data_IF_998158267211
#
_entry.id   IF_998158267211
#
_cell.length_a   1.000
_cell.length_b   1.000
_cell.length_c   1.000
_cell.angle_alpha   90.00
_cell.angle_beta   90.00
_cell.angle_gamma   90.00
#
_symmetry.space_group_name_H-M   'P 1'
#
loop_
_entity.id
_entity.type
_entity.pdbx_description
1 polymer ?
#
# COMPACT_ATOMS: atom_id res chain seq x y z
N UNK A 1 35.86 -14.44 11.41
CA UNK A 1 34.87 -14.77 11.85
C UNK A 1 33.88 -15.21 13.14
N UNK A 2 32.83 -15.27 13.17
CA UNK A 2 32.14 -14.80 14.33
C UNK A 2 31.02 -15.75 14.77
N UNK A 3 30.99 -16.13 13.29
CA UNK A 3 29.64 -17.69 13.63
C UNK A 3 30.52 -18.99 14.22
N UNK A 4 29.16 -19.55 14.73
CA UNK A 4 29.93 -21.03 14.92
C UNK A 4 30.01 -22.39 13.75
N UNK A 5 30.57 -23.36 14.07
CA UNK A 5 31.10 -24.17 13.23
C UNK A 5 29.89 -24.89 12.81
N UNK A 6 29.69 -25.52 11.57
CA UNK A 6 28.60 -26.51 11.27
C UNK A 6 27.95 -27.65 12.46
N UNK A 7 29.29 -27.89 13.19
CA UNK A 7 29.07 -28.74 14.14
C UNK A 7 28.57 -28.23 15.31
N UNK A 8 28.14 -27.17 15.17
CA UNK A 8 27.94 -26.45 16.01
C UNK A 8 28.98 -25.90 17.91
N UNK A 9 30.52 -26.37 17.15
CA UNK A 9 31.27 -26.14 18.11
C UNK A 9 31.80 -24.45 17.90
N UNK A 10 32.33 -23.89 19.23
CA UNK A 10 32.90 -22.46 19.12
C UNK A 10 34.10 -21.79 18.41
N UNK A 11 34.37 -21.10 17.17
CA UNK A 11 35.61 -20.65 16.68
C UNK A 11 36.32 -19.40 17.61
N UNK A 12 37.79 -19.62 17.61
CA UNK A 12 38.59 -19.05 17.97
C UNK A 12 38.56 -17.96 17.12
N UNK A 13 38.72 -16.42 17.68
CA UNK A 13 38.92 -15.08 16.20
C UNK A 13 40.03 -15.41 16.37
N UNK A 14 40.80 -15.76 15.37
CA UNK A 14 42.62 -15.36 15.22
C UNK A 14 43.30 -14.52 14.58
N UNK A 15 42.38 -13.29 14.30
CA UNK A 15 42.35 -12.19 13.74
C UNK A 15 41.47 -10.71 14.66
N UNK A 16 41.90 -9.47 14.20
CA UNK A 16 40.98 -8.56 14.14
C UNK A 16 40.38 -8.40 13.12
N UNK A 17 39.08 -7.86 13.21
CA UNK A 17 38.37 -6.80 12.10
C UNK A 17 38.88 -6.65 11.11
N UNK A 18 38.35 -6.87 9.37
CA UNK A 18 39.14 -5.82 8.42
C UNK A 18 38.09 -4.83 7.91
N UNK A 19 39.16 -3.59 7.33
CA UNK A 19 37.85 -2.87 6.79
C UNK A 19 37.14 -3.75 5.80
N UNK A 20 37.36 -4.16 5.14
CA UNK A 20 36.64 -5.34 3.55
C UNK A 20 35.37 -5.86 4.05
N UNK A 21 35.45 -6.22 5.48
CA UNK A 21 34.38 -7.05 6.00
C UNK A 21 33.41 -6.58 6.63
N UNK A 22 33.38 -4.66 6.70
CA UNK A 22 32.79 -3.97 7.46
C UNK A 22 30.91 -4.02 6.32
N UNK A 23 29.83 -4.01 7.42
CA UNK A 23 28.72 -3.60 7.04
C UNK A 23 28.53 -2.28 7.14
N UNK A 24 27.25 -2.04 6.88
CA UNK A 24 26.64 -0.27 6.85
C UNK A 24 25.18 -0.42 7.64
N UNK A 25 25.00 0.47 8.34
CA UNK A 25 23.15 0.51 8.56
C UNK A 25 22.26 0.86 7.49
N UNK A 26 21.24 -0.15 7.82
CA UNK A 26 20.04 -0.25 6.49
C UNK A 26 19.71 1.13 6.68
N UNK A 27 19.31 1.71 5.04
CA UNK A 27 18.78 3.07 4.74
C UNK A 27 16.81 3.27 5.26
N UNK A 28 16.37 1.76 5.39
CA UNK A 28 15.22 2.45 5.74
C UNK A 28 14.19 3.15 5.23
N UNK A 29 13.81 3.57 3.86
CA UNK A 29 13.85 4.24 2.62
C UNK A 29 12.14 4.61 2.69
N UNK A 30 11.95 5.82 3.01
CA UNK A 30 10.36 6.28 3.74
C UNK A 30 9.43 6.81 2.20
N UNK A 31 8.21 6.47 2.16
CA UNK A 31 7.69 7.47 1.19
C UNK A 31 7.37 8.64 1.50
N UNK A 32 8.33 9.96 1.12
CA UNK A 32 8.01 11.47 1.19
C UNK A 32 8.22 12.08 0.15
N UNK A 33 7.80 13.26 0.14
CA UNK A 33 7.65 14.04 -1.51
C UNK A 33 8.91 14.79 -1.06
N UNK A 34 9.57 15.00 0.22
CA UNK A 34 10.91 15.59 -0.07
C UNK A 34 12.14 14.48 -0.10
N UNK A 35 12.38 14.26 -1.46
CA UNK A 35 12.90 13.14 -2.07
C UNK A 35 14.86 13.70 -1.40
N UNK A 36 15.28 12.47 -0.98
CA UNK A 36 16.41 12.58 0.04
C UNK A 36 17.14 11.51 -0.77
N UNK A 37 18.57 11.59 -1.06
CA UNK A 37 19.24 10.52 -1.65
C UNK A 37 20.41 10.99 -1.26
N UNK A 38 21.03 9.21 -0.19
CA UNK A 38 22.73 9.82 -0.21
C UNK A 38 23.89 9.25 -0.80
N UNK A 39 25.23 9.50 -1.37
CA UNK A 39 26.36 9.52 -2.07
C UNK A 39 26.89 8.60 -0.68
N UNK A 40 27.54 7.12 -0.90
CA UNK A 40 28.13 6.52 -0.69
C UNK A 40 29.28 5.81 -1.19
N UNK A 41 30.59 6.56 -0.59
CA UNK A 41 31.76 5.62 -1.12
C UNK A 41 31.91 4.41 -0.80
N UNK A 42 32.16 3.44 -1.52
CA UNK A 42 32.44 2.22 -1.01
C UNK A 42 33.72 2.12 -1.53
N UNK A 43 34.28 0.63 -2.06
CA UNK A 43 35.42 0.22 -1.75
C UNK A 43 35.97 -0.06 -3.55
N UNK A 44 37.00 0.34 -3.62
CA UNK A 44 37.37 0.46 -4.90
C UNK A 44 37.33 1.87 -6.00
N UNK A 45 36.99 3.14 -4.95
CA UNK A 45 36.51 4.29 -5.10
C UNK A 45 35.01 4.07 -6.00
N UNK A 46 34.48 3.26 -6.17
CA UNK A 46 32.79 2.77 -6.24
C UNK A 46 31.85 3.97 -5.42
N UNK A 47 30.29 3.99 -6.19
CA UNK A 47 29.67 4.95 -5.24
C UNK A 47 28.45 4.19 -5.17
N UNK A 48 27.66 4.14 -4.28
CA UNK A 48 26.58 3.38 -4.08
C UNK A 48 25.44 4.83 -3.94
N UNK A 49 23.90 4.79 -4.26
CA UNK A 49 22.88 5.40 -3.72
C UNK A 49 22.28 5.13 -2.69
N UNK A 50 21.98 6.04 -1.56
CA UNK A 50 21.02 5.62 -1.01
C UNK A 50 20.23 6.50 -0.01
N UNK A 51 18.72 6.30 -1.32
CA UNK A 51 17.39 6.51 -0.96
C UNK A 51 17.31 6.82 0.76
N UNK A 52 17.39 7.29 1.39
CA UNK A 52 16.46 7.89 2.64
C UNK A 52 14.77 7.82 2.70
N UNK A 53 14.43 8.69 1.57
CA UNK A 53 13.23 9.65 1.12
C UNK A 53 12.73 9.38 -0.09
N UNK A 54 11.89 8.82 -0.93
CA UNK A 54 11.47 8.98 -2.36
C UNK A 54 9.70 9.06 -2.31
N UNK A 55 9.25 9.33 -3.45
CA UNK A 55 7.79 9.94 -3.69
C UNK A 55 7.49 9.04 -4.98
N UNK A 56 8.62 8.89 -5.59
CA UNK A 56 8.66 8.69 -7.74
C UNK A 56 8.88 7.64 -7.82
N UNK A 57 8.72 6.54 -8.80
CA UNK A 57 9.41 5.82 -9.13
C UNK A 57 9.05 5.94 -10.74
N UNK A 58 9.71 4.64 -11.53
CA UNK A 58 9.71 4.62 -12.88
C UNK A 58 9.15 3.11 -12.99
N UNK A 59 7.74 2.71 -13.24
CA UNK A 59 7.05 2.23 -13.32
C UNK A 59 6.72 1.18 -14.86
N UNK A 60 7.11 0.08 -15.50
CA UNK A 60 6.51 -0.35 -16.51
C UNK A 60 5.19 -1.05 -16.40
N UNK A 61 4.59 -1.09 -17.57
CA UNK A 61 3.11 -1.64 -17.71
C UNK A 61 3.52 -3.21 -18.79
N UNK A 62 3.36 -4.13 -18.28
CA UNK A 62 4.32 -5.14 -18.96
C UNK A 62 3.54 -5.48 -20.32
N UNK A 63 2.10 -5.70 -20.25
CA UNK A 63 1.48 -5.97 -21.51
C UNK A 63 1.29 -5.01 -22.40
N UNK A 64 1.40 -3.64 -22.34
CA UNK A 64 1.81 -2.49 -23.59
C UNK A 64 2.89 -2.03 -23.89
N UNK A 65 3.76 -3.04 -22.76
CA UNK A 65 5.21 -2.10 -23.26
C UNK A 65 5.32 -1.00 -22.64
N UNK A 66 5.26 -0.46 -22.01
CA UNK A 66 5.17 0.79 -21.45
C UNK A 66 5.57 1.29 -20.07
N UNK A 67 6.84 2.07 -20.21
CA UNK A 67 7.10 2.62 -19.10
C UNK A 67 6.89 4.36 -18.67
N UNK A 68 6.50 4.47 -17.34
CA UNK A 68 6.15 5.73 -17.15
C UNK A 68 6.70 6.23 -15.94
N UNK A 69 6.68 7.35 -15.47
CA UNK A 69 7.41 7.70 -14.30
C UNK A 69 6.10 8.17 -13.46
N UNK A 70 5.65 7.46 -12.56
CA UNK A 70 4.87 7.69 -11.41
C UNK A 70 4.77 8.37 -9.85
N UNK A 71 3.92 8.55 -9.02
CA UNK A 71 3.86 8.77 -8.07
C UNK A 71 3.52 7.14 -7.25
N UNK A 72 4.66 7.46 -6.08
CA UNK A 72 4.21 6.13 -5.23
C UNK A 72 3.37 6.36 -3.82
N UNK A 73 2.22 6.03 -3.69
CA UNK A 73 0.92 6.19 -2.75
C UNK A 73 1.32 5.92 -1.83
N UNK A 74 1.43 4.51 -1.74
CA UNK A 74 1.00 3.51 -0.15
C UNK A 74 1.67 2.25 -0.88
N UNK A 75 2.17 1.87 0.28
CA UNK A 75 2.83 0.31 0.98
C UNK A 75 1.97 -0.68 1.58
N UNK A 76 1.05 -1.49 0.74
CA UNK A 76 0.10 -2.77 0.88
C UNK A 76 0.47 -3.99 1.50
N UNK A 77 1.77 -4.12 0.61
CA UNK A 77 2.14 -5.88 1.00
C UNK A 77 3.28 -5.99 1.15
N UNK A 78 4.15 -6.70 2.03
CA UNK A 78 5.37 -6.96 2.25
C UNK A 78 5.39 -8.61 2.25
N UNK A 79 6.44 -9.48 1.66
CA UNK A 79 6.11 -10.98 1.93
C UNK A 79 7.41 -11.28 2.96
N UNK A 80 8.43 -10.12 2.96
CA UNK A 80 8.91 -10.73 4.29
C UNK A 80 8.81 -10.01 5.69
N UNK A 81 8.19 -9.33 5.88
CA UNK A 81 7.93 -8.48 7.35
C UNK A 81 6.81 -7.30 7.19
N UNK A 82 5.36 -7.64 7.67
CA UNK A 82 4.27 -6.79 7.98
C UNK A 82 4.86 -5.38 8.60
N UNK A 83 5.72 -5.29 9.91
CA UNK A 83 6.40 -4.20 10.00
C UNK A 83 6.84 -2.77 8.69
N UNK A 84 7.20 -3.81 8.01
CA UNK A 84 7.81 -2.67 6.66
C UNK A 84 6.54 -1.83 6.11
N UNK A 85 5.08 -2.72 6.25
CA UNK A 85 4.25 -2.06 5.61
C UNK A 85 3.69 -0.89 6.27
N UNK A 86 3.26 -1.43 7.91
CA UNK A 86 3.18 -0.49 8.95
C UNK A 86 4.06 0.81 8.89
N UNK A 87 5.38 0.44 8.49
CA UNK A 87 6.12 2.04 8.90
C UNK A 87 5.79 2.40 7.15
N UNK A 88 5.91 2.34 6.44
CA UNK A 88 5.55 3.00 5.12
C UNK A 88 7.06 2.77 4.09
N UNK A 89 7.62 1.09 4.46
CA UNK A 89 9.48 1.34 3.92
C UNK A 89 9.36 0.63 2.77
N UNK A 90 9.98 2.02 1.92
CA UNK A 90 10.35 0.67 0.09
C UNK A 90 11.29 -0.04 0.49
N UNK A 91 11.16 -1.63 0.04
CA UNK A 91 11.87 -2.24 -0.03
C UNK A 91 11.94 -3.34 -1.22
N UNK A 92 12.76 -3.98 -2.06
CA UNK A 92 12.69 -4.54 -3.08
C UNK A 92 11.57 -6.00 -2.68
N UNK A 93 10.69 -6.39 -3.94
CA UNK A 93 9.50 -6.71 -4.10
C UNK A 93 8.41 -6.58 -2.75
N UNK A 94 8.19 -4.93 -2.04
CA UNK A 94 7.52 -4.86 -1.81
C UNK A 94 6.02 -4.30 -2.96
N UNK A 95 4.83 -4.65 -2.41
CA UNK A 95 3.65 -4.41 -3.24
C UNK A 95 3.14 -2.98 -2.96
N UNK A 96 3.10 -2.24 -3.66
CA UNK A 96 3.09 -0.61 -3.67
C UNK A 96 1.61 -0.25 -4.28
N UNK A 97 0.66 0.67 -3.89
CA UNK A 97 0.16 1.39 -4.82
C UNK A 97 0.63 2.69 -5.50
N UNK A 98 0.24 3.10 -6.67
CA UNK A 98 1.14 3.92 -7.57
C UNK A 98 -0.54 4.40 -8.18
N UNK A 99 -0.13 5.85 -8.80
CA UNK A 99 -0.82 6.73 -9.90
C UNK A 99 -1.15 6.09 -10.50
N UNK A 100 -2.57 5.66 -11.05
CA UNK A 100 -2.71 5.31 -12.80
C UNK A 100 -2.71 6.43 -13.45
N UNK A 101 -2.95 8.24 -13.74
CA UNK A 101 -2.60 9.01 -14.46
C UNK A 101 -2.25 8.85 -15.34
N UNK A 102 -0.64 8.83 -15.19
CA UNK A 102 -0.05 8.82 -16.42
C UNK A 102 0.02 7.67 -17.43
N UNK A 103 -0.37 6.51 -16.86
CA UNK A 103 -0.59 5.38 -17.81
C UNK A 103 -2.32 5.70 -18.85
N UNK A 104 -3.08 6.37 -17.83
CA UNK A 104 -4.74 6.45 -18.20
C UNK A 104 -4.25 7.46 -19.68
N UNK A 105 -3.34 8.48 -19.41
CA UNK A 105 -3.38 9.65 -20.60
C UNK A 105 -2.20 8.89 -21.69
N UNK A 106 -1.67 7.78 -21.24
CA UNK A 106 -0.60 6.86 -22.12
C UNK A 106 -1.92 6.71 -23.48
N UNK A 107 -2.64 5.72 -22.81
CA UNK A 107 -3.66 4.84 -23.08
C UNK A 107 -4.39 5.76 -23.77
N UNK A 108 -5.18 6.75 -23.62
CA UNK A 108 -5.84 8.07 -24.42
C UNK A 108 -5.19 8.37 -25.23
N UNK A 109 -4.13 8.46 -25.70
CA UNK A 109 -3.45 8.86 -26.59
C UNK A 109 -3.05 7.91 -27.44
N UNK A 110 -2.43 6.77 -27.25
CA UNK A 110 -2.14 5.34 -27.82
C UNK A 110 -3.48 4.77 -28.54
N UNK A 111 -4.33 4.68 -27.90
CA UNK A 111 -5.50 3.87 -28.42
C UNK A 111 -6.76 4.69 -28.97
N UNK A 112 -7.05 6.31 -28.23
CA UNK A 112 -7.90 7.40 -28.23
C UNK A 112 -9.39 7.04 -27.42
N UNK A 113 -9.08 6.11 -26.80
CA UNK A 113 -10.26 6.17 -25.63
C UNK A 113 -9.68 6.10 -24.10
N UNK A 114 -10.51 6.88 -23.43
CA UNK A 114 -10.38 6.68 -21.90
C UNK A 114 -10.48 5.98 -21.06
N UNK A 115 -10.07 5.37 -20.00
CA UNK A 115 -10.24 4.12 -19.30
C UNK A 115 -10.32 4.53 -17.92
N UNK A 116 -11.42 3.86 -17.59
CA UNK A 116 -11.52 4.38 -15.75
C UNK A 116 -12.35 5.46 -15.69
N UNK A 117 -13.15 5.38 -16.55
CA UNK A 117 -14.37 6.09 -16.14
C UNK A 117 -15.73 5.29 -15.84
N UNK A 118 -16.19 5.41 -14.39
CA UNK A 118 -17.20 4.68 -14.09
C UNK A 118 -18.32 5.04 -14.60
N UNK A 119 -18.50 3.80 -15.39
CA UNK A 119 -20.26 3.86 -15.79
C UNK A 119 -21.25 4.49 -14.93
N UNK A 120 -21.87 5.72 -15.05
CA UNK A 120 -23.10 6.15 -14.08
C UNK A 120 -23.91 4.93 -14.56
N UNK A 121 -24.29 4.50 -13.94
CA UNK A 121 -25.88 3.83 -14.13
C UNK A 121 -26.95 4.47 -14.57
N UNK A 122 -27.72 4.12 -15.44
CA UNK A 122 -28.84 4.37 -16.45
C UNK A 122 -29.90 4.69 -15.47
N UNK A 123 -29.61 5.44 -14.30
CA UNK A 123 -30.45 5.75 -13.67
C UNK A 123 -30.01 7.46 -12.42
N UNK A 124 -30.22 8.57 -13.49
CA UNK A 124 -30.21 9.75 -12.79
C UNK A 124 -29.89 10.35 -14.14
N UNK A 125 -30.45 10.65 -14.92
CA UNK A 125 -30.71 12.42 -15.83
C UNK A 125 -31.43 13.31 -14.92
N UNK A 126 -31.00 14.07 -14.50
CA UNK A 126 -31.61 15.41 -13.70
C UNK A 126 -30.89 16.14 -12.42
N UNK A 127 -30.21 17.04 -13.06
CA UNK A 127 -29.61 18.37 -12.26
C UNK A 127 -28.80 17.62 -11.05
N UNK A 128 -27.14 17.99 -11.05
CA UNK A 128 -26.63 18.94 -10.84
C UNK A 128 -25.44 19.37 -11.51
N UNK A 129 -25.51 20.58 -11.92
CA UNK A 129 -24.50 21.32 -12.82
C UNK A 129 -23.87 22.04 -11.43
N UNK A 130 -22.62 21.58 -10.93
CA UNK A 130 -21.64 22.72 -10.38
C UNK A 130 -20.31 21.25 -10.34
N UNK A 131 -19.36 22.06 -11.27
CA UNK A 131 -18.62 20.83 -11.26
C UNK A 131 -17.89 20.50 -13.14
N UNK A 132 -18.87 21.29 -13.82
CA UNK A 132 -18.27 21.15 -15.19
C UNK A 132 -16.91 22.93 -15.44
N UNK A 133 -16.21 21.94 -14.44
CA UNK A 133 -14.69 22.84 -14.30
C UNK A 133 -13.25 22.00 -14.75
N UNK A 134 -13.55 21.15 -16.05
CA UNK A 134 -12.24 20.55 -16.33
C UNK A 134 -13.01 20.04 -17.64
N UNK A 135 -12.58 21.41 -18.65
CA UNK A 135 -13.26 20.59 -19.90
C UNK A 135 -12.96 18.84 -20.46
N UNK A 136 -13.54 18.36 -21.28
CA UNK A 136 -13.89 18.60 -22.28
C UNK A 136 -13.18 19.62 -23.50
N UNK A 137 -12.25 19.51 -22.97
CA UNK A 137 -10.97 19.49 -24.43
C UNK A 137 -10.25 17.96 -24.80
N UNK A 138 -11.24 16.80 -24.59
CA UNK A 138 -10.82 16.25 -26.19
C UNK A 138 -11.27 17.45 -27.18
N UNK A 139 -10.31 18.03 -27.86
CA UNK A 139 -10.45 19.10 -28.62
C UNK A 139 -10.74 17.86 -29.52
N UNK A 140 -12.08 17.78 -30.52
CA UNK A 140 -11.93 17.21 -31.57
C UNK A 140 -10.67 18.01 -32.87
N UNK A 141 -9.60 17.91 -32.56
CA UNK A 141 -8.44 17.85 -33.61
C UNK A 141 -8.65 17.30 -34.44
N UNK A 142 -8.98 18.02 -35.56
CA UNK A 142 -9.24 17.19 -37.20
C UNK A 142 -7.89 16.52 -37.47
N UNK A 143 -7.87 15.47 -36.83
CA UNK A 143 -7.02 14.25 -37.43
C UNK A 143 -6.75 13.85 -38.42
N UNK A 144 -5.49 14.01 -39.36
CA UNK A 144 -5.28 13.10 -41.00
C UNK A 144 -5.96 11.64 -40.47
N UNK A 145 -6.43 11.30 -41.56
CA UNK A 145 -6.97 10.17 -42.51
C UNK A 145 -6.44 9.35 -41.51
N UNK A 146 -4.81 9.16 -42.00
CA UNK A 146 -3.88 8.09 -41.50
C UNK A 146 -3.77 7.67 -40.30
N UNK A 147 -3.68 9.05 -39.77
CA UNK A 147 -3.72 8.86 -38.32
C UNK A 147 -5.06 7.87 -37.40
N UNK A 148 -6.03 8.53 -38.10
CA UNK A 148 -6.93 8.03 -37.68
C UNK A 148 -7.20 6.32 -38.14
N UNK A 149 -7.29 5.74 -39.42
CA UNK A 149 -6.52 4.93 -39.52
C UNK A 149 -5.53 4.03 -38.62
N UNK A 150 -4.20 4.66 -38.46
CA UNK A 150 -2.83 4.32 -37.66
C UNK A 150 -3.97 3.83 -36.00
N UNK A 151 -5.30 4.21 -35.50
CA UNK A 151 -5.29 4.22 -34.18
C UNK A 151 -6.70 3.28 -34.30
N UNK A 152 -7.22 3.07 -35.51
CA UNK A 152 -8.40 1.72 -35.69
C UNK A 152 -7.45 0.54 -35.71
N UNK A 153 -6.55 0.75 -36.69
CA UNK A 153 -5.65 -0.64 -36.54
C UNK A 153 -5.36 -0.78 -35.06
N UNK A 154 -4.86 0.06 -34.32
CA UNK A 154 -4.54 0.01 -32.95
C UNK A 154 -5.52 -1.22 -31.73
N UNK A 155 -6.82 -0.45 -32.14
CA UNK A 155 -8.27 -0.43 -31.55
C UNK A 155 -8.52 -2.46 -31.79
N UNK A 156 -7.79 -2.83 -32.91
CA UNK A 156 -8.35 -4.43 -32.97
C UNK A 156 -7.76 -5.05 -31.84
N UNK A 157 -6.30 -4.83 -31.78
CA UNK A 157 -5.30 -5.65 -30.73
C UNK A 157 -5.94 -4.95 -29.28
N UNK A 158 -6.18 -4.34 -28.95
CA UNK A 158 -7.04 -3.93 -27.81
C UNK A 158 -7.65 -4.99 -26.67
N UNK A 159 -7.18 -5.43 -25.49
CA UNK A 159 -7.55 -6.10 -24.40
C UNK A 159 -6.95 -6.36 -23.38
N UNK A 160 -7.75 -5.73 -22.77
CA UNK A 160 -7.43 -5.20 -21.03
C UNK A 160 -8.63 -5.87 -20.66
N UNK A 161 -7.37 -6.85 -19.45
CA UNK A 161 -7.76 -7.59 -18.20
C UNK A 161 -8.97 -6.86 -16.87
N UNK A 162 -10.28 -7.60 -16.91
CA UNK A 162 -10.62 -6.65 -15.48
C UNK A 162 -10.85 -6.30 -14.81
N UNK A 163 -9.58 -6.98 -13.61
CA UNK A 163 -8.98 -6.48 -12.70
C UNK A 163 -8.11 -5.22 -12.77
N UNK A 164 -7.35 -4.96 -13.37
CA UNK A 164 -6.72 -3.75 -14.51
C UNK A 164 -7.65 -3.01 -13.93
N UNK A 165 -9.11 -2.89 -15.11
CA UNK A 165 -9.61 -2.03 -15.87
C UNK A 165 -10.35 -1.55 -14.18
N UNK A 166 -10.90 -2.26 -13.19
CA UNK A 166 -11.47 -2.00 -11.51
C UNK A 166 -10.09 -0.97 -11.09
N UNK A 167 -8.85 -1.50 -11.37
CA UNK A 167 -8.05 -0.44 -10.76
C UNK A 167 -7.93 0.73 -11.10
N UNK A 168 -7.87 1.23 -12.93
CA UNK A 168 -7.82 2.72 -13.30
C UNK A 168 -8.96 3.12 -12.66
N UNK A 169 -10.28 2.21 -13.14
CA UNK A 169 -11.42 3.20 -12.20
C UNK A 169 -11.44 3.75 -10.80
N UNK A 170 -10.29 3.35 -9.85
CA UNK A 170 -10.13 3.57 -8.56
C UNK A 170 -8.48 4.20 -8.79
N UNK A 171 -8.36 4.57 -10.16
CA UNK A 171 -7.10 5.69 -10.10
C UNK A 171 -6.08 5.43 -9.32
N UNK A 172 -5.76 4.09 -9.08
CA UNK A 172 -4.55 3.79 -7.81
C UNK A 172 -4.00 1.94 -9.12
N UNK A 173 -3.04 1.96 -9.39
CA UNK A 173 -2.52 0.68 -9.74
C UNK A 173 -1.90 -0.37 -8.86
N UNK A 174 -1.92 -1.59 -8.68
CA UNK A 174 -1.07 -2.04 -7.69
C UNK A 174 0.20 -2.57 -8.39
N UNK A 175 1.50 -2.44 -8.04
CA UNK A 175 2.82 -2.41 -8.64
C UNK A 175 3.51 -3.06 -7.59
N UNK A 176 4.79 -3.72 -8.35
CA UNK A 176 5.72 -4.76 -7.23
C UNK A 176 7.15 -3.74 -7.46
N UNK A 177 7.61 -2.78 -6.48
CA UNK A 177 9.07 -2.73 -6.76
C UNK A 177 10.33 -3.72 -7.29
N UNK A 178 11.12 -3.73 -7.89
CA UNK A 178 11.80 -4.32 -8.85
C UNK A 178 12.76 -4.37 -8.24
N UNK A 179 13.54 -3.05 -8.43
CA UNK A 179 14.80 -2.11 -7.49
C UNK A 179 14.95 -2.29 -6.33
N UNK A 180 16.67 -2.25 -5.70
CA UNK A 180 16.82 -2.00 -4.68
C UNK A 180 17.24 -0.49 -4.00
N UNK A 181 16.05 0.28 -3.31
CA UNK A 181 16.00 1.62 -3.04
C UNK A 181 17.26 1.96 -2.14
N UNK A 182 17.82 1.39 -1.25
CA UNK A 182 18.68 1.69 -0.51
C UNK A 182 20.72 1.68 -0.99
N UNK A 183 20.50 0.83 -2.41
CA UNK A 183 21.85 0.98 -3.26
C UNK A 183 21.83 1.52 -4.63
N UNK A 184 20.90 1.67 -5.05
CA UNK A 184 20.47 2.31 -6.71
C UNK A 184 19.91 3.90 -6.55
N UNK A 185 19.25 4.19 -5.18
CA UNK A 185 18.39 5.73 -4.71
C UNK A 185 17.32 5.33 -5.85
N UNK A 186 17.00 4.28 -5.98
CA UNK A 186 15.54 4.51 -7.50
C UNK A 186 14.58 3.48 -6.89
N UNK A 187 13.33 3.75 -6.53
CA UNK A 187 12.31 2.56 -6.34
C UNK A 187 11.63 2.28 -7.95
N UNK A 188 12.17 1.70 -8.73
CA UNK A 188 11.42 1.19 -10.25
C UNK A 188 10.75 -0.13 -9.78
N UNK A 189 9.77 -0.03 -10.71
CA UNK A 189 8.93 -1.76 -10.67
C UNK A 189 8.52 -2.09 -12.16
N UNK A 190 6.94 -2.70 -12.00
CA UNK A 190 5.79 -2.95 -12.85
C UNK A 190 5.09 -3.44 -12.33
N UNK A 191 3.73 -2.73 -13.24
CA UNK A 191 2.50 -3.13 -12.69
C UNK A 191 2.40 -4.27 -12.57
N UNK A 192 1.17 -4.93 -11.57
CA UNK A 192 0.98 -5.69 -11.23
C UNK A 192 -0.32 -6.48 -12.50
N UNK A 193 0.00 -7.75 -13.17
CA UNK A 193 -0.81 -8.20 -13.85
C UNK A 193 -1.46 -9.72 -13.80
N UNK A 194 -2.65 -9.98 -14.18
CA UNK A 194 -3.12 -11.35 -15.04
C UNK A 194 -3.13 -12.40 -13.16
N UNK A 195 -2.36 -13.39 -12.95
CA UNK A 195 -2.58 -14.43 -12.14
C UNK A 195 -1.44 -13.72 -11.03
N UNK A 196 -0.42 -12.88 -11.49
CA UNK A 196 0.05 -12.44 -10.09
C UNK A 196 -0.20 -11.40 -9.15
N UNK A 197 -1.17 -10.65 -10.53
CA UNK A 197 -2.16 -9.81 -9.61
C UNK A 197 -3.45 -10.24 -8.68
N UNK A 198 -3.91 -11.63 -9.15
CA UNK A 198 -4.96 -12.30 -8.21
C UNK A 198 -4.69 -12.91 -7.06
N UNK A 199 -2.84 -13.17 -7.24
CA UNK A 199 -3.09 -13.67 -6.10
C UNK A 199 -2.42 -12.86 -4.74
N UNK A 200 -2.25 -11.43 -5.29
CA UNK A 200 -1.31 -10.34 -4.18
C UNK A 200 -2.98 -9.87 -3.87
N UNK A 201 -4.34 -9.60 -4.82
CA UNK A 201 -5.55 -9.19 -4.55
C UNK A 201 -5.97 -10.13 -3.00
N UNK A 202 -5.78 -11.44 -3.55
CA UNK A 202 -6.56 -12.71 -2.92
C UNK A 202 -5.85 -12.78 -0.86
N UNK A 203 -4.05 -12.29 -1.14
CA UNK A 203 -3.44 -12.07 -0.12
C UNK A 203 -3.63 -10.73 0.83
N UNK A 204 -4.30 -9.64 0.27
CA UNK A 204 -4.94 -8.52 0.89
C UNK A 204 -6.10 -8.46 1.57
N UNK A 205 -7.31 -9.36 0.68
CA UNK A 205 -8.19 -9.46 1.35
C UNK A 205 -8.58 -10.05 2.29
N UNK A 206 -7.67 -11.63 2.36
CA UNK A 206 -7.54 -12.52 3.51
C UNK A 206 -6.85 -11.42 5.08
N UNK A 207 -5.88 -10.85 4.55
CA UNK A 207 -5.38 -9.83 5.88
C UNK A 207 -6.42 -9.18 6.00
N UNK A 208 -7.21 -7.78 5.24
CA UNK A 208 -8.35 -7.30 5.75
C UNK A 208 -9.52 -8.15 6.19
N UNK A 209 -10.43 -9.66 6.09
CA UNK A 209 -10.84 -10.16 6.39
C UNK A 209 -10.58 -11.20 7.52
N UNK A 210 -9.33 -11.48 7.89
CA UNK A 210 -8.96 -11.74 9.42
C UNK A 210 -9.18 -10.73 10.86
N UNK A 211 -9.01 -9.31 10.21
CA UNK A 211 -9.13 -8.39 11.45
C UNK A 211 -10.61 -7.88 11.55
N UNK A 212 -11.49 -8.49 10.14
CA UNK A 212 -12.65 -7.94 10.40
C UNK A 212 -13.17 -9.55 10.91
N UNK A 213 -12.83 -10.60 10.66
CA UNK A 213 -13.35 -11.62 11.15
C UNK A 213 -13.27 -12.10 12.96
N UNK A 214 -12.17 -11.49 13.54
CA UNK A 214 -12.18 -11.70 14.96
C UNK A 214 -12.64 -10.24 15.31
N UNK A 215 -12.66 -9.49 14.80
CA UNK A 215 -14.00 -8.19 15.75
C UNK A 215 -15.17 -8.87 15.68
N UNK A 216 -15.77 -9.53 14.64
CA UNK A 216 -17.60 -9.75 14.39
C UNK A 216 -17.32 -10.77 15.18
N UNK A 217 -16.71 -12.11 15.45
CA UNK A 217 -16.72 -13.04 16.68
C UNK A 217 -16.30 -12.67 18.08
N UNK A 218 -16.09 -11.40 18.06
CA UNK A 218 -15.86 -10.54 19.40
C UNK A 218 -17.22 -10.06 19.59
N UNK A 219 -17.55 -9.31 18.88
CA UNK A 219 -19.32 -8.65 18.56
C UNK A 219 -20.28 -10.00 18.83
N UNK A 220 -19.98 -11.22 18.31
CA UNK A 220 -20.80 -11.99 18.11
C UNK A 220 -21.06 -12.79 19.23
N UNK A 221 -19.83 -13.25 19.89
CA UNK A 221 -19.57 -13.57 21.28
C UNK A 221 -19.90 -13.42 22.48
N UNK A 222 -19.94 -11.86 22.88
CA UNK A 222 -20.62 -10.89 23.22
C UNK A 222 -22.23 -10.71 23.53
N UNK A 223 -22.83 -10.62 22.12
CA UNK A 223 -24.01 -11.03 22.07
C UNK A 223 -24.65 -12.08 22.70
N UNK A 224 -24.20 -12.92 21.95
CA UNK A 224 -24.31 -14.69 22.18
C UNK A 224 -24.44 -15.04 24.29
N UNK A 225 -23.24 -13.81 24.69
CA UNK A 225 -23.66 -13.97 26.19
C UNK A 225 -24.50 -13.35 26.76
N UNK A 226 -24.74 -12.37 26.30
CA UNK A 226 -26.25 -11.44 26.95
C UNK A 226 -27.56 -12.07 26.45
N UNK A 227 -27.37 -13.28 25.21
CA UNK A 227 -28.55 -13.89 25.05
C UNK A 227 -29.00 -14.16 26.22
N UNK A 228 -27.33 -15.23 26.41
CA UNK A 228 -27.44 -16.25 27.73
C UNK A 228 -28.15 -15.98 29.05
N UNK A 229 -27.52 -14.44 29.28
CA UNK A 229 -27.77 -14.01 30.58
C UNK A 229 -29.56 -13.73 30.54
N UNK A 230 -30.01 -13.57 29.30
CA UNK A 230 -31.47 -13.03 29.30
C UNK A 230 -31.91 -14.79 29.34
N UNK A 231 -31.80 -15.59 29.08
CA UNK A 231 -32.39 -17.02 29.48
C UNK A 231 -32.02 -17.74 30.62
N UNK A 232 -31.81 -16.78 31.57
CA UNK A 232 -31.37 -17.22 33.23
C UNK A 232 -30.74 -18.54 33.10
N UNK A 233 -29.80 -19.04 32.75
CA UNK A 233 -28.97 -19.45 32.71
C UNK A 233 -27.51 -19.28 33.87
N UNK A 234 -27.48 -19.80 34.77
CA UNK A 234 -26.08 -19.53 35.78
C UNK A 234 -25.01 -19.49 35.18
N UNK A 235 -23.85 -18.47 34.91
CA UNK A 235 -22.91 -18.85 34.78
C UNK A 235 -21.55 -18.98 35.97
N UNK A 236 -20.42 -20.28 35.70
CA UNK A 236 -19.87 -20.21 36.72
C UNK A 236 -19.25 -19.21 37.95
N UNK A 237 -19.26 -19.32 39.28
CA UNK A 237 -19.06 -18.20 40.11
C UNK A 237 -17.41 -17.68 39.67
N UNK A 238 -16.48 -18.56 39.22
CA UNK A 238 -14.87 -18.20 39.35
C UNK A 238 -14.89 -17.06 38.16
N UNK A 239 -15.65 -17.33 36.81
CA UNK A 239 -16.24 -16.62 35.84
C UNK A 239 -16.88 -15.07 36.11
N UNK A 240 -17.61 -15.62 36.53
CA UNK A 240 -18.31 -14.37 37.46
C UNK A 240 -17.47 -13.20 38.22
N UNK A 241 -16.50 -13.48 38.90
CA UNK A 241 -15.55 -12.45 39.86
C UNK A 241 -14.51 -11.75 38.55
N UNK A 242 -13.73 -12.99 38.03
CA UNK A 242 -12.91 -12.50 37.02
C UNK A 242 -13.84 -11.09 36.18
N UNK A 243 -15.23 -11.30 35.96
CA UNK A 243 -16.07 -10.37 34.69
C UNK A 243 -16.29 -9.25 36.26
N UNK A 244 -16.45 -9.36 37.50
CA UNK A 244 -16.44 -8.07 38.13
C UNK A 244 -15.50 -7.24 38.45
N UNK A 245 -14.18 -7.48 38.16
CA UNK A 245 -12.77 -7.43 38.36
C UNK A 245 -12.46 -6.57 36.80
N UNK A 246 -12.79 -6.82 35.78
CA UNK A 246 -12.50 -6.29 34.61
C UNK A 246 -13.27 -5.39 34.44
N UNK A 247 -14.91 -5.39 34.51
CA UNK A 247 -15.72 -3.94 34.88
C UNK A 247 -15.65 -2.94 35.63
N UNK A 248 -14.79 -3.34 36.91
CA UNK A 248 -14.37 -2.60 37.52
C UNK A 248 -13.17 -1.97 37.07
N UNK A 249 -12.17 -2.18 36.29
CA UNK A 249 -11.17 -1.61 35.59
C UNK A 249 -11.43 -0.84 34.36
N UNK A 250 -12.59 -1.56 33.73
CA UNK A 250 -13.25 -0.54 32.90
C UNK A 250 -13.71 0.51 33.15
N UNK A 251 -14.57 0.88 34.30
CA UNK A 251 -15.52 1.96 35.06
C UNK A 251 -14.19 3.02 35.26
N UNK A 252 -13.06 2.85 35.77
CA UNK A 252 -12.16 3.12 36.14
C UNK A 252 -11.58 3.99 35.47
N UNK A 253 -10.94 3.28 33.69
CA UNK A 253 -10.18 4.14 32.68
C UNK A 253 -11.70 4.88 32.24
N UNK A 254 -12.62 4.78 32.31
CA UNK A 254 -13.80 5.60 31.85
C UNK A 254 -14.00 6.78 33.06
N UNK A 255 -13.76 6.65 34.02
CA UNK A 255 -13.74 7.56 34.96
C UNK A 255 -12.77 8.42 34.60
N UNK A 256 -11.66 8.29 34.42
CA UNK A 256 -10.11 8.38 33.70
C UNK A 256 -10.63 9.12 32.98
N UNK A 257 -10.88 8.49 31.87
CA UNK A 257 -11.34 9.25 30.54
C UNK A 257 -11.96 10.56 30.56
N UNK A 258 -13.39 10.14 31.29
CA UNK A 258 -14.19 11.81 31.82
C UNK A 258 -13.40 12.67 32.49
N UNK A 259 -12.61 12.45 33.30
CA UNK A 259 -11.65 13.57 33.84
C UNK A 259 -10.79 14.07 33.14
N UNK A 260 -10.20 13.57 32.08
CA UNK A 260 -9.88 14.09 31.24
C UNK A 260 -9.87 15.24 30.13
N UNK A 261 -11.32 14.61 29.83
CA UNK A 261 -12.37 15.82 29.17
C UNK A 261 -12.78 17.01 29.74
N UNK A 262 -13.11 16.92 31.30
CA UNK A 262 -13.38 17.69 31.96
C UNK A 262 -12.21 19.09 31.97
N UNK A 263 -11.22 18.07 32.44
CA UNK A 263 -9.75 19.64 32.28
C UNK A 263 -9.16 19.93 30.85
N UNK A 264 -9.65 19.60 30.18
CA UNK A 264 -9.63 20.40 28.67
C UNK A 264 -10.64 20.89 28.15
N UNK A 265 -11.82 21.36 29.05
CA UNK A 265 -12.27 22.37 28.65
C UNK A 265 -12.89 23.53 29.81
N UNK A 266 -11.94 23.49 30.67
CA UNK A 266 -11.75 24.80 31.50
C UNK A 266 -10.35 25.59 31.00
N UNK A 267 -9.52 25.03 29.94
CA UNK A 267 -8.42 25.94 29.47
C UNK A 267 -9.02 26.23 27.99
N UNK A 268 -9.97 26.53 27.62
CA UNK A 268 -10.16 27.06 26.25
C UNK A 268 -11.28 28.16 26.42
N UNK A 269 -11.03 29.16 27.58
CA UNK A 269 -12.17 29.85 28.03
C UNK A 269 -10.71 30.88 29.29
N UNK A 270 -9.92 31.24 28.51
CA UNK A 270 -8.96 32.34 29.35
C UNK A 270 -8.33 32.62 28.35
#
# INVERSE_FOLDING_TARGET
>A
MHKRRATGGKKKAWRKKRKYELGRQPANTKLSSNKTVRRIRVRGGNVKWRALRLDTGNFSWGSEAVTRKTRLLDVVYNASNNELVRTQTLVKSAIIQVDAAPFRQWYLQHYGVDIGRKKKGPTKKEATEEGEGAAAAAEETKKSNHVVRKIEKRQQARKLDSHIEEQFSGGRLLACISSRPGQCGRADGYILEGKELEFYTKKLQKKKGKGASEETKKSNHVLRKIEKRQQGRKLDPHIEEQYILEDKELEFDMKKLKRKKGKGAAGAAA
#
